data_IF_517547389567
#
_entry.id   IF_517547389567
#
_cell.length_a   1.000
_cell.length_b   1.000
_cell.length_c   1.000
_cell.angle_alpha   90.00
_cell.angle_beta   90.00
_cell.angle_gamma   90.00
#
_symmetry.space_group_name_H-M   'P 1'
#
loop_
_entity.id
_entity.type
_entity.pdbx_description
1 polymer ?
#
# COMPACT_ATOMS: atom_id res chain seq x y z
N UNK A 1 -29.87 -14.18 -17.33
CA UNK A 1 -28.98 -13.72 -17.64
C UNK A 1 -27.42 -14.21 -17.69
N UNK A 2 -26.75 -13.98 -18.73
CA UNK A 2 -25.14 -14.31 -18.63
C UNK A 2 -24.67 -13.83 -17.51
N UNK A 3 -23.94 -14.08 -16.52
CA UNK A 3 -23.15 -13.29 -15.92
C UNK A 3 -22.22 -12.97 -16.71
N UNK A 4 -22.80 -11.29 -16.80
CA UNK A 4 -21.70 -10.28 -17.17
C UNK A 4 -20.19 -10.24 -16.54
N UNK A 5 -19.44 -10.59 -17.54
CA UNK A 5 -17.86 -10.67 -16.84
C UNK A 5 -17.36 -9.61 -16.09
N UNK A 6 -16.67 -9.96 -15.17
CA UNK A 6 -16.03 -8.52 -14.27
C UNK A 6 -15.18 -7.41 -15.02
N UNK A 7 -14.51 -8.56 -16.21
CA UNK A 7 -13.45 -7.35 -17.21
C UNK A 7 -13.97 -7.45 -18.34
N UNK A 8 -13.50 -6.23 -19.10
CA UNK A 8 -13.72 -6.36 -20.57
C UNK A 8 -12.32 -6.88 -20.86
N UNK A 9 -12.85 -7.57 -22.61
CA UNK A 9 -11.62 -8.05 -22.87
C UNK A 9 -10.71 -7.16 -23.75
N UNK A 10 -9.50 -7.36 -23.49
CA UNK A 10 -8.39 -6.64 -24.03
C UNK A 10 -8.01 -6.77 -25.24
N UNK A 11 -8.77 -6.70 -26.70
CA UNK A 11 -8.84 -6.65 -27.69
C UNK A 11 -8.77 -5.95 -28.31
N UNK A 12 -9.01 -4.55 -28.09
CA UNK A 12 -9.09 -3.27 -28.70
C UNK A 12 -7.79 -2.82 -29.32
N UNK A 13 -7.77 -2.32 -30.58
CA UNK A 13 -6.45 -1.53 -30.84
C UNK A 13 -6.29 -0.41 -30.07
N UNK A 14 -4.60 -0.50 -30.63
CA UNK A 14 -3.69 0.65 -29.61
C UNK A 14 -4.51 1.67 -30.76
N UNK A 15 -4.70 2.88 -29.04
CA UNK A 15 -5.14 4.29 -29.62
C UNK A 15 -3.27 5.37 -29.25
N UNK A 16 -3.72 6.04 -30.31
CA UNK A 16 -2.02 7.02 -30.32
C UNK A 16 -2.98 8.20 -29.41
N UNK A 17 -2.31 8.58 -28.60
CA UNK A 17 -2.80 9.67 -27.27
C UNK A 17 -2.19 11.38 -28.63
N UNK A 18 -3.57 11.89 -27.87
CA UNK A 18 -4.13 12.77 -28.76
C UNK A 18 -2.48 14.00 -28.46
N UNK A 19 -2.22 14.18 -27.20
CA UNK A 19 -0.84 14.78 -26.69
C UNK A 19 0.38 14.07 -25.87
N UNK A 20 1.43 14.38 -25.63
CA UNK A 20 2.68 13.61 -25.46
C UNK A 20 2.06 13.22 -23.71
N UNK A 21 2.57 12.24 -23.48
CA UNK A 21 2.48 11.90 -22.10
C UNK A 21 2.61 13.00 -20.84
N UNK A 22 3.44 13.97 -21.04
CA UNK A 22 4.01 14.96 -20.03
C UNK A 22 2.87 16.12 -20.14
N UNK A 23 1.96 16.51 -21.41
CA UNK A 23 1.56 17.23 -21.43
C UNK A 23 0.07 16.88 -20.80
N UNK A 24 -0.02 15.83 -21.25
CA UNK A 24 -1.56 14.83 -20.25
C UNK A 24 -1.49 15.13 -19.29
N UNK A 25 -0.40 14.56 -18.38
CA UNK A 25 -0.23 14.49 -17.05
C UNK A 25 -0.04 15.77 -16.30
N UNK A 26 0.91 17.26 -17.28
CA UNK A 26 0.19 18.91 -16.62
C UNK A 26 -1.19 18.97 -16.74
N UNK A 27 -2.04 18.91 -18.00
CA UNK A 27 -3.33 19.16 -18.10
C UNK A 27 -4.27 18.16 -16.69
N UNK A 28 -3.92 16.78 -16.56
CA UNK A 28 -4.47 16.09 -15.44
C UNK A 28 -4.38 16.92 -14.24
N UNK A 29 -2.96 17.40 -13.91
CA UNK A 29 -2.83 17.68 -12.13
C UNK A 29 -3.24 19.53 -12.11
N UNK A 30 -3.44 20.00 -13.50
CA UNK A 30 -4.03 21.56 -13.19
C UNK A 30 -5.65 21.38 -12.82
N UNK A 31 -6.22 19.98 -13.89
CA UNK A 31 -7.32 19.96 -13.43
C UNK A 31 -8.13 19.28 -12.15
N UNK A 32 -7.05 18.38 -11.74
CA UNK A 32 -7.16 17.83 -10.36
C UNK A 32 -7.02 18.84 -9.64
N UNK A 33 -6.72 19.72 -9.08
CA UNK A 33 -5.80 20.89 -8.58
C UNK A 33 -7.30 22.37 -8.34
N UNK A 34 -7.83 22.27 -9.41
CA UNK A 34 -9.14 22.98 -10.15
C UNK A 34 -10.09 22.71 -9.33
N UNK A 35 -10.36 21.19 -9.61
CA UNK A 35 -11.56 20.36 -8.90
C UNK A 35 -11.63 19.86 -7.40
N UNK A 36 -10.34 19.63 -6.63
CA UNK A 36 -10.33 19.47 -5.23
C UNK A 36 -8.94 20.59 -4.62
N UNK A 37 -10.11 21.95 -4.55
CA UNK A 37 -9.42 22.49 -3.26
C UNK A 37 -9.07 22.24 -2.40
N UNK A 38 -8.24 22.79 -1.12
CA UNK A 38 -8.30 22.41 0.12
C UNK A 38 -9.66 22.79 1.28
N UNK A 39 -10.46 21.60 1.50
CA UNK A 39 -11.63 22.14 2.37
C UNK A 39 -11.22 22.77 3.42
N UNK A 40 -12.44 23.79 3.55
CA UNK A 40 -12.10 24.65 5.17
C UNK A 40 -12.31 23.89 6.44
N UNK A 41 -12.89 22.54 6.18
CA UNK A 41 -13.09 21.29 7.88
C UNK A 41 -13.42 20.36 6.96
N UNK A 42 -13.46 19.21 7.45
CA UNK A 42 -13.44 17.96 7.21
C UNK A 42 -14.66 17.21 7.97
N UNK A 43 -15.16 16.36 6.79
CA UNK A 43 -16.63 15.51 6.97
C UNK A 43 -16.16 14.35 6.99
N UNK A 44 -17.08 13.48 7.81
CA UNK A 44 -16.85 12.24 7.97
C UNK A 44 -16.38 11.30 6.74
N UNK A 45 -16.20 10.63 6.88
CA UNK A 45 -15.70 9.88 5.78
C UNK A 45 -14.58 10.08 4.90
N UNK A 46 -14.00 11.77 5.08
CA UNK A 46 -13.02 12.13 4.23
C UNK A 46 -11.59 11.73 5.44
N UNK A 47 -11.48 11.23 6.12
CA UNK A 47 -10.29 11.08 6.50
C UNK A 47 -10.27 9.47 6.81
N UNK A 48 -9.24 8.97 5.89
CA UNK A 48 -9.09 7.22 6.28
C UNK A 48 -7.59 7.11 5.32
N UNK A 49 -6.71 8.15 6.06
CA UNK A 49 -5.19 8.04 6.19
C UNK A 49 -5.16 7.78 4.67
N UNK A 50 -3.82 7.63 3.92
CA UNK A 50 -3.63 7.51 2.70
C UNK A 50 -3.93 7.07 1.85
N UNK A 51 -4.48 5.85 2.32
CA UNK A 51 -5.69 5.00 1.71
C UNK A 51 -6.78 5.50 0.86
N UNK A 52 -7.43 5.84 1.52
CA UNK A 52 -8.51 6.30 0.93
C UNK A 52 -9.17 7.96 1.43
N UNK A 53 -8.15 8.70 2.18
CA UNK A 53 -8.71 9.70 2.77
C UNK A 53 -8.06 11.02 2.38
N UNK A 54 -8.63 12.24 1.97
CA UNK A 54 -8.25 13.33 1.80
C UNK A 54 -6.53 13.37 1.85
N UNK A 55 -6.05 12.72 2.83
CA UNK A 55 -4.52 12.98 3.36
C UNK A 55 -4.05 11.70 2.39
N UNK A 56 -4.74 11.18 1.28
CA UNK A 56 -3.40 10.62 0.60
C UNK A 56 -3.25 11.77 -0.92
N UNK A 57 -3.67 13.07 -1.04
CA UNK A 57 -3.61 13.80 -1.78
C UNK A 57 -2.59 14.85 -1.86
N UNK A 58 -2.06 15.15 -0.86
CA UNK A 58 -0.35 15.78 -0.54
C UNK A 58 0.79 14.57 -0.35
N UNK A 59 0.00 13.09 0.11
CA UNK A 59 0.98 11.87 0.16
C UNK A 59 1.43 11.68 -1.44
N UNK A 60 0.60 11.78 -3.01
CA UNK A 60 0.29 11.60 -3.91
C UNK A 60 1.29 13.13 -4.77
N UNK A 61 1.46 14.47 -3.92
CA UNK A 61 1.79 15.63 -4.36
C UNK A 61 3.30 15.36 -4.08
N UNK A 62 4.03 14.87 -2.86
CA UNK A 62 4.76 14.33 -2.60
C UNK A 62 5.36 13.44 -3.20
N UNK A 63 4.91 12.14 -3.19
CA UNK A 63 5.79 10.89 -4.31
C UNK A 63 5.98 11.65 -5.48
N UNK A 64 4.81 12.30 -6.42
CA UNK A 64 5.19 13.05 -7.56
C UNK A 64 6.52 14.25 -7.94
N UNK A 65 6.39 15.22 -6.33
CA UNK A 65 7.44 15.59 -6.33
C UNK A 65 8.90 15.59 -6.62
N UNK A 66 9.33 14.48 -6.55
CA UNK A 66 10.34 13.19 -6.53
C UNK A 66 10.42 13.14 -7.89
N UNK A 67 9.59 12.61 -8.68
CA UNK A 67 9.88 12.21 -10.10
C UNK A 67 9.88 13.03 -11.26
N UNK A 68 8.82 14.46 -10.51
CA UNK A 68 8.75 15.27 -11.51
C UNK A 68 9.21 16.97 -10.69
N UNK A 69 10.36 17.31 -10.37
CA UNK A 69 10.94 18.37 -9.38
C UNK A 69 10.50 19.50 -10.33
N UNK A 70 10.48 19.94 -11.62
CA UNK A 70 10.50 20.91 -12.38
C UNK A 70 8.40 21.05 -12.78
N UNK A 71 7.83 20.54 -12.50
CA UNK A 71 6.36 20.02 -12.18
C UNK A 71 6.09 21.39 -11.38
N UNK A 72 5.02 22.27 -11.99
CA UNK A 72 4.49 23.29 -11.68
C UNK A 72 2.87 23.33 -11.81
N UNK A 73 2.05 23.96 -10.98
CA UNK A 73 0.81 24.30 -11.22
C UNK A 73 0.19 25.08 -10.67
N UNK A 74 0.19 25.96 -11.62
CA UNK A 74 -0.42 27.70 -10.92
C UNK A 74 0.79 28.28 -10.23
N UNK A 75 1.87 27.89 -10.37
CA UNK A 75 3.51 28.09 -9.77
C UNK A 75 3.53 27.85 -8.90
N UNK A 76 3.27 26.66 -8.33
CA UNK A 76 3.33 25.89 -7.08
C UNK A 76 4.47 24.75 -7.45
N UNK A 77 5.24 24.49 -6.95
CA UNK A 77 6.00 23.23 -7.16
C UNK A 77 4.79 21.95 -6.39
N UNK A 78 5.18 21.12 -6.70
CA UNK A 78 4.25 19.87 -5.84
C UNK A 78 4.60 19.46 -4.86
N UNK A 79 5.95 19.67 -4.35
CA UNK A 79 5.88 20.04 -2.74
C UNK A 79 5.71 21.13 -2.35
N UNK A 80 4.80 22.14 -2.37
CA UNK A 80 4.48 23.32 -1.88
C UNK A 80 2.79 22.93 -1.74
N UNK A 81 2.65 22.39 -2.94
CA UNK A 81 1.10 21.52 -3.02
C UNK A 81 0.71 20.80 -1.64
N UNK A 82 1.79 19.82 -1.92
CA UNK A 82 1.87 18.86 -0.75
C UNK A 82 1.09 19.63 0.78
N UNK A 83 2.54 20.59 0.36
CA UNK A 83 2.25 21.25 2.32
C UNK A 83 0.78 22.41 2.51
N UNK A 84 0.55 22.56 1.46
CA UNK A 84 -0.94 23.52 0.94
C UNK A 84 -1.88 22.67 1.08
N UNK A 85 -2.24 21.26 0.92
CA UNK A 85 -3.12 20.26 1.66
C UNK A 85 -2.98 20.30 2.67
N UNK A 86 -1.96 20.11 3.46
CA UNK A 86 -1.55 19.39 4.63
C UNK A 86 -1.91 20.80 5.69
N UNK A 87 -2.04 22.14 5.50
CA UNK A 87 -2.33 23.21 5.89
C UNK A 87 -3.29 23.32 7.01
N UNK A 88 -4.39 22.40 6.80
CA UNK A 88 -5.94 21.89 7.53
C UNK A 88 -5.31 21.08 8.30
N UNK A 89 -5.46 20.75 9.70
CA UNK A 89 -5.57 19.66 10.44
C UNK A 89 -6.79 19.50 10.61
N UNK A 90 -7.41 18.19 10.53
CA UNK A 90 -8.48 17.24 10.92
C UNK A 90 -8.98 17.83 12.52
N UNK A 91 -10.62 17.87 12.91
CA UNK A 91 -11.18 18.21 14.26
C UNK A 91 -10.53 16.97 15.30
N UNK A 92 -10.23 17.32 16.29
CA UNK A 92 -9.47 16.80 17.11
C UNK A 92 -10.40 15.55 18.15
N UNK A 93 -11.79 15.65 17.57
CA UNK A 93 -12.93 14.53 17.90
C UNK A 93 -12.50 13.83 17.19
N UNK A 94 -12.80 13.63 15.65
CA UNK A 94 -12.45 12.63 14.70
C UNK A 94 -10.68 12.26 14.71
N UNK A 95 -10.11 12.88 15.17
CA UNK A 95 -8.63 11.50 15.33
C UNK A 95 -8.41 11.12 16.50
N UNK A 96 -9.92 10.70 17.38
CA UNK A 96 -9.89 9.74 18.90
C UNK A 96 -10.45 9.32 18.67
N UNK A 97 -10.83 9.12 16.96
CA UNK A 97 -12.26 8.37 16.58
C UNK A 97 -11.51 7.25 15.73
N UNK A 98 -9.73 7.85 15.46
CA UNK A 98 -8.94 6.74 14.71
C UNK A 98 -8.31 5.80 15.78
N UNK A 99 -8.75 4.53 15.64
CA UNK A 99 -8.33 3.33 16.48
C UNK A 99 -7.81 2.75 15.99
N UNK A 100 -7.69 2.42 14.68
CA UNK A 100 -6.84 1.50 13.63
C UNK A 100 -5.44 2.11 13.38
N UNK A 101 -4.76 1.04 13.23
CA UNK A 101 -3.54 1.18 13.00
C UNK A 101 -3.20 1.29 11.37
N UNK A 102 -2.06 1.72 10.84
CA UNK A 102 -1.43 1.04 9.18
C UNK A 102 -1.94 2.32 8.53
N UNK A 103 -2.46 2.00 7.10
CA UNK A 103 -2.87 3.24 6.05
C UNK A 103 -3.61 3.87 5.73
N UNK A 104 -4.72 3.33 6.69
CA UNK A 104 -6.69 3.91 6.89
C UNK A 104 -6.38 5.28 8.54
N UNK A 105 -5.39 4.45 9.10
CA UNK A 105 -5.06 6.08 10.11
C UNK A 105 -4.85 7.28 9.71
N UNK A 106 -5.44 8.30 10.12
CA UNK A 106 -5.61 9.05 9.22
C UNK A 106 -4.67 9.88 10.57
N UNK A 107 -4.22 9.58 11.62
CA UNK A 107 -3.70 9.93 12.71
C UNK A 107 -2.02 9.68 12.21
N UNK A 108 -1.56 8.70 11.91
CA UNK A 108 -0.50 8.06 11.92
C UNK A 108 0.07 8.45 10.20
N UNK A 109 -1.08 8.84 9.27
CA UNK A 109 -0.67 8.93 7.92
C UNK A 109 -0.52 10.42 8.07
N UNK A 110 -0.94 10.86 8.58
CA UNK A 110 -0.62 12.81 8.65
C UNK A 110 0.77 13.06 9.61
N UNK A 111 0.77 12.54 10.84
CA UNK A 111 2.11 12.63 11.18
C UNK A 111 3.39 12.00 10.36
N UNK A 112 3.26 10.99 9.78
CA UNK A 112 4.23 10.28 8.90
C UNK A 112 4.57 11.62 7.74
N UNK A 113 3.48 12.25 7.34
CA UNK A 113 4.03 13.30 6.20
C UNK A 113 4.37 14.32 7.13
N UNK A 114 4.08 14.90 7.91
CA UNK A 114 4.38 15.90 8.55
C UNK A 114 5.29 15.89 8.96
N UNK A 115 6.20 14.48 9.13
CA UNK A 115 7.89 14.54 9.44
C UNK A 115 8.71 14.53 8.14
N UNK A 116 7.47 13.85 7.15
CA UNK A 116 8.42 14.18 5.03
C UNK A 116 8.43 14.90 4.83
N UNK A 117 7.69 15.87 5.30
CA UNK A 117 7.85 17.39 4.95
C UNK A 117 8.69 18.39 5.44
N UNK A 118 8.40 18.32 6.42
CA UNK A 118 9.37 19.62 7.42
C UNK A 118 10.78 18.53 7.05
N UNK A 119 11.08 17.23 7.55
CA UNK A 119 12.21 17.22 7.57
C UNK A 119 12.89 16.72 9.51
N UNK A 120 12.29 17.78 10.12
CA UNK A 120 12.56 18.21 11.50
C UNK A 120 12.39 17.10 12.45
N UNK A 121 13.14 16.60 12.96
CA UNK A 121 13.87 15.59 14.05
C UNK A 121 12.74 15.89 15.16
N UNK A 122 11.82 16.99 15.25
CA UNK A 122 10.48 16.95 16.54
C UNK A 122 9.45 16.17 15.67
N UNK A 123 8.98 16.45 14.30
CA UNK A 123 8.10 15.87 13.35
C UNK A 123 8.49 14.14 13.70
N UNK A 124 9.64 13.75 13.28
CA UNK A 124 9.74 12.77 13.80
C UNK A 124 9.85 12.07 14.60
N UNK A 125 10.05 11.90 16.10
CA UNK A 125 9.52 12.02 17.05
C UNK A 125 8.35 12.18 17.41
N UNK A 126 7.63 12.94 17.13
CA UNK A 126 6.37 12.75 17.33
C UNK A 126 5.50 11.84 16.97
N UNK A 127 5.51 11.72 15.44
CA UNK A 127 5.67 10.32 14.60
C UNK A 127 5.82 9.11 14.94
N UNK A 128 7.19 8.81 15.59
CA UNK A 128 7.52 7.33 16.31
C UNK A 128 6.76 7.54 17.25
N UNK A 129 6.46 8.36 18.21
CA UNK A 129 5.48 7.83 19.72
C UNK A 129 4.22 8.01 19.08
N UNK A 130 3.24 8.27 18.14
CA UNK A 130 2.29 7.81 17.68
C UNK A 130 2.15 6.42 17.25
N UNK A 131 3.26 5.67 17.11
CA UNK A 131 3.43 4.09 16.74
C UNK A 131 3.07 3.43 17.69
N UNK A 132 3.21 3.98 19.32
CA UNK A 132 3.65 2.89 20.01
C UNK A 132 3.19 2.01 20.58
N UNK A 133 1.51 2.13 20.27
CA UNK A 133 0.20 1.05 20.08
C UNK A 133 0.74 -0.29 19.22
N UNK A 134 1.30 0.19 18.22
CA UNK A 134 1.75 -0.66 17.22
C UNK A 134 2.33 -2.07 17.65
N UNK A 135 3.84 -1.22 18.91
CA UNK A 135 4.69 -1.97 18.92
C UNK A 135 4.29 -2.64 20.42
N UNK A 136 3.15 -2.39 20.79
CA UNK A 136 2.79 -3.22 22.36
C UNK A 136 1.89 -4.31 21.76
N UNK A 137 2.20 -5.14 23.29
CA UNK A 137 1.23 -6.50 23.21
C UNK A 137 -0.03 -6.22 23.35
N UNK A 138 -0.90 -6.46 22.36
CA UNK A 138 -2.47 -6.74 22.62
C UNK A 138 -3.35 -6.64 23.90
N UNK A 139 -3.19 -5.78 24.16
CA UNK A 139 -4.45 -6.07 26.00
C UNK A 139 -5.41 -5.97 25.65
N UNK A 140 -6.34 -5.99 24.92
CA UNK A 140 -7.30 -6.46 24.42
C UNK A 140 -7.73 -7.25 23.46
N UNK A 141 -8.13 -8.69 24.52
CA UNK A 141 -8.48 -10.29 23.68
C UNK A 141 -9.62 -10.51 22.64
N UNK A 142 -10.13 -8.86 22.91
CA UNK A 142 -11.23 -8.91 21.83
C UNK A 142 -11.17 -8.34 21.17
N UNK A 143 -10.49 -7.37 20.61
CA UNK A 143 -10.18 -6.74 19.30
C UNK A 143 -8.39 -6.22 19.20
N UNK A 144 -7.87 -7.66 19.36
CA UNK A 144 -6.45 -7.69 18.59
C UNK A 144 -6.02 -6.99 17.73
N UNK A 145 -5.62 -5.82 17.75
CA UNK A 145 -4.16 -4.87 16.69
C UNK A 145 -4.09 -6.01 15.64
N UNK A 146 -4.82 -5.89 14.29
CA UNK A 146 -4.89 -6.69 12.95
C UNK A 146 -2.96 -6.23 12.59
N UNK A 147 -2.65 -7.32 11.80
CA UNK A 147 -1.11 -7.27 10.66
C UNK A 147 -0.98 -6.37 9.90
N UNK A 148 -2.51 -6.74 9.04
CA UNK A 148 -2.32 -6.26 7.36
C UNK A 148 -1.83 -4.90 7.38
N UNK A 149 -2.00 -4.88 6.17
CA UNK A 149 -1.66 -2.71 5.22
C UNK A 149 -2.43 -2.29 6.01
N UNK A 150 -3.90 -1.95 5.66
CA UNK A 150 -4.93 -0.97 5.68
C UNK A 150 -4.75 -0.81 6.98
N UNK A 151 -5.54 -1.61 8.18
CA UNK A 151 -5.88 -1.36 9.38
C UNK A 151 -4.94 -2.25 10.43
N UNK A 152 -3.39 -2.50 10.29
CA UNK A 152 -2.92 -3.26 10.89
C UNK A 152 -1.29 -2.92 10.92
N UNK A 153 -0.14 -3.29 11.63
CA UNK A 153 0.71 -3.35 12.02
C UNK A 153 1.91 -2.95 10.30
N UNK A 154 1.04 -3.97 9.74
CA UNK A 154 2.73 -3.85 8.32
C UNK A 154 2.55 -2.51 7.96
N UNK A 155 0.99 -1.52 7.88
CA UNK A 155 0.89 -0.42 7.15
C UNK A 155 1.55 1.06 8.20
N UNK A 156 2.25 0.50 9.21
CA UNK A 156 3.14 1.12 9.91
C UNK A 156 4.44 1.22 9.77
N UNK A 157 4.50 -0.16 9.43
CA UNK A 157 5.96 -0.71 8.66
C UNK A 157 6.28 0.33 7.26
N UNK A 158 5.07 0.10 6.40
CA UNK A 158 5.17 0.82 5.21
C UNK A 158 5.53 2.59 5.69
N UNK A 159 4.59 3.09 6.45
CA UNK A 159 4.83 4.62 6.71
C UNK A 159 6.32 5.09 7.73
N UNK A 160 6.83 3.99 8.30
CA UNK A 160 8.18 4.19 8.92
C UNK A 160 9.20 4.51 7.70
N UNK A 161 8.79 3.35 6.76
CA UNK A 161 9.29 3.25 5.71
C UNK A 161 9.02 4.56 4.97
N UNK A 162 8.30 5.09 4.18
CA UNK A 162 8.33 6.53 4.03
C UNK A 162 8.42 7.19 4.98
N UNK A 163 8.64 7.61 5.87
CA UNK A 163 9.45 8.82 6.77
C UNK A 163 11.29 8.33 6.50
N UNK A 164 11.76 6.67 6.50
CA UNK A 164 13.31 7.01 6.38
C UNK A 164 13.56 6.99 4.97
N UNK A 165 12.68 7.50 4.19
CA UNK A 165 12.70 7.75 2.95
C UNK A 165 13.66 9.25 2.76
N UNK A 166 12.41 10.05 3.09
CA UNK A 166 12.21 11.56 2.60
C UNK A 166 13.16 12.36 4.21
N UNK A 167 13.51 11.28 4.97
CA UNK A 167 14.25 11.81 6.19
C UNK A 167 15.72 10.80 6.40
N UNK A 168 16.77 10.77 5.76
CA UNK A 168 17.56 9.74 5.93
C UNK A 168 18.29 9.58 7.24
N UNK A 169 18.58 10.90 7.86
CA UNK A 169 18.97 10.92 9.47
C UNK A 169 18.06 10.46 10.37
N UNK A 170 16.94 10.02 10.15
CA UNK A 170 15.84 9.51 11.52
C UNK A 170 16.44 7.87 11.01
N UNK A 171 17.26 7.22 10.02
CA UNK A 171 17.06 6.14 10.19
C UNK A 171 17.46 4.70 11.48
N UNK A 172 17.97 5.24 12.24
CA UNK A 172 18.61 4.18 13.34
C UNK A 172 17.32 4.32 14.45
N UNK A 173 17.07 5.11 14.62
CA UNK A 173 15.57 5.59 15.21
C UNK A 173 14.25 4.77 14.69
N UNK A 174 14.16 4.87 13.81
CA UNK A 174 13.12 4.52 12.91
C UNK A 174 13.29 2.92 12.37
N UNK A 175 14.11 2.27 12.45
CA UNK A 175 15.01 0.81 12.67
C UNK A 175 14.62 0.24 13.98
N UNK A 176 14.81 1.04 15.15
CA UNK A 176 13.97 0.63 16.72
C UNK A 176 13.38 -0.06 16.65
N UNK A 177 12.33 1.16 15.99
CA UNK A 177 10.88 0.57 16.09
C UNK A 177 10.18 0.07 15.10
N UNK A 178 10.58 -0.32 13.71
CA UNK A 178 10.63 -1.31 13.02
C UNK A 178 10.62 -2.35 13.47
N UNK A 179 11.73 -2.72 14.35
CA UNK A 179 12.13 -4.34 14.88
C UNK A 179 11.16 -4.54 16.04
N UNK A 180 10.75 -3.28 16.84
CA UNK A 180 9.49 -3.85 17.73
C UNK A 180 8.59 -4.26 17.04
N UNK A 181 7.60 -3.51 15.93
CA UNK A 181 6.82 -4.06 15.16
C UNK A 181 6.86 -4.95 14.58
N UNK A 182 7.78 -5.79 14.38
CA UNK A 182 8.41 -6.43 13.05
C UNK A 182 7.75 -7.62 14.08
N UNK A 183 8.38 -7.59 15.20
CA UNK A 183 8.45 -8.75 16.47
C UNK A 183 7.11 -9.15 16.64
N UNK A 184 6.09 -8.34 16.52
CA UNK A 184 4.81 -8.05 17.04
C UNK A 184 3.73 -9.34 16.20
N UNK A 185 4.15 -8.52 14.46
CA UNK A 185 3.75 -8.62 13.79
C UNK A 185 4.47 -10.86 13.46
N UNK A 186 5.55 -10.95 13.80
CA UNK A 186 6.06 -12.22 13.61
C UNK A 186 5.71 -13.24 14.73
N UNK A 187 5.60 -12.97 15.86
CA UNK A 187 4.71 -13.73 16.82
C UNK A 187 3.41 -14.09 16.74
N UNK A 188 2.97 -13.37 15.73
CA UNK A 188 0.65 -13.77 15.70
C UNK A 188 1.28 -14.31 13.85
N UNK A 189 2.47 -14.96 13.70
CA UNK A 189 2.00 -16.01 12.98
C UNK A 189 3.06 -17.24 12.89
N UNK A 190 3.28 -17.43 13.91
CA UNK A 190 4.06 -18.74 14.66
C UNK A 190 5.52 -18.41 13.84
N UNK A 191 6.22 -16.95 13.76
CA UNK A 191 7.45 -16.48 13.33
C UNK A 191 7.68 -17.39 11.60
N UNK A 192 6.70 -17.23 11.25
CA UNK A 192 6.58 -17.46 9.51
C UNK A 192 6.26 -18.82 9.24
N UNK A 193 6.12 -19.43 10.08
CA UNK A 193 5.34 -21.00 9.99
C UNK A 193 3.52 -21.01 9.47
N UNK A 194 3.10 -20.00 10.06
CA UNK A 194 1.56 -19.58 9.64
C UNK A 194 1.17 -18.18 8.80
N UNK A 195 0.29 -17.82 8.52
CA UNK A 195 -0.61 -17.22 7.56
C UNK A 195 -1.21 -16.25 9.01
N UNK A 196 -1.24 -14.76 8.37
CA UNK A 196 -1.46 -14.07 9.32
C UNK A 196 -3.54 -14.06 9.26
N UNK A 197 -4.00 -13.69 9.85
CA UNK A 197 -5.69 -13.41 10.19
C UNK A 197 -5.82 -12.12 10.44
N UNK A 198 -7.25 -12.16 9.30
CA UNK A 198 -7.72 -10.78 9.33
C UNK A 198 -9.23 -11.12 9.19
N UNK A 199 -10.03 -10.43 10.10
CA UNK A 199 -11.73 -11.04 9.71
C UNK A 199 -12.13 -12.24 9.95
N UNK A 200 -11.33 -13.16 10.80
CA UNK A 200 -11.78 -14.84 10.65
C UNK A 200 -10.94 -15.57 9.35
N UNK A 201 -10.10 -14.60 8.45
CA UNK A 201 -9.76 -15.21 7.86
C UNK A 201 -8.58 -15.26 7.29
N UNK A 202 -7.68 -16.22 6.32
CA UNK A 202 -6.31 -16.27 6.05
C UNK A 202 -6.45 -15.34 4.70
N UNK A 203 -6.18 -14.01 4.38
CA UNK A 203 -6.07 -13.35 3.03
C UNK A 203 -4.74 -13.27 2.42
N UNK A 204 -4.47 -14.09 1.33
CA UNK A 204 -3.41 -13.97 0.44
C UNK A 204 -2.49 -12.65 -0.29
N UNK A 205 -3.62 -11.77 -0.24
CA UNK A 205 -3.02 -10.37 -1.22
C UNK A 205 -2.50 -9.31 -0.55
N UNK A 206 -2.13 -8.39 -1.68
CA UNK A 206 -1.19 -7.20 -1.19
C UNK A 206 -1.65 -6.28 -0.22
N UNK A 207 -2.69 -6.37 0.12
CA UNK A 207 -4.03 -5.28 1.06
C UNK A 207 -4.15 -5.65 2.36
N UNK A 208 -4.65 -6.63 2.35
CA UNK A 208 -4.79 -7.91 3.54
C UNK A 208 -4.55 -8.90 4.09
N UNK A 209 -3.64 -9.20 3.15
CA UNK A 209 -3.35 -10.67 3.18
C UNK A 209 -1.36 -10.91 3.07
N UNK A 210 -0.88 -12.28 3.45
CA UNK A 210 0.35 -12.52 3.55
C UNK A 210 1.46 -12.09 2.92
N UNK A 211 1.05 -11.66 1.27
CA UNK A 211 1.96 -11.18 0.48
C UNK A 211 2.65 -9.45 0.77
N UNK A 212 1.33 -8.91 1.23
CA UNK A 212 1.67 -8.04 1.74
C UNK A 212 2.47 -7.51 2.95
N UNK A 213 1.96 -8.47 3.76
CA UNK A 213 2.65 -8.36 5.51
C UNK A 213 4.50 -8.64 5.03
N UNK A 214 4.41 -9.73 4.21
CA UNK A 214 5.88 -10.28 4.21
C UNK A 214 6.60 -8.99 3.11
N UNK A 215 6.30 -8.49 2.13
CA UNK A 215 6.48 -7.27 1.55
C UNK A 215 7.40 -6.13 2.76
N UNK A 216 6.04 -5.83 3.38
CA UNK A 216 6.43 -4.70 4.53
C UNK A 216 7.81 -5.06 5.48
N UNK A 217 7.52 -6.53 5.99
CA UNK A 217 8.84 -7.12 6.83
C UNK A 217 10.29 -6.72 6.50
N UNK A 218 10.31 -8.05 4.75
CA UNK A 218 11.30 -7.99 4.11
C UNK A 218 12.16 -6.69 3.77
N UNK A 219 11.49 -5.48 3.48
CA UNK A 219 11.52 -3.98 2.93
C UNK A 219 11.98 -3.41 4.43
N UNK A 220 11.57 -3.76 4.98
CA UNK A 220 11.99 -2.64 6.90
C UNK A 220 12.92 -3.46 6.83
N UNK A 221 13.23 -5.12 7.29
CA UNK A 221 14.15 -5.39 8.11
C UNK A 221 14.51 -6.93 6.95
N UNK A 222 15.47 -6.91 6.09
CA UNK A 222 16.19 -7.61 5.11
C UNK A 222 16.45 -9.32 5.84
N UNK A 223 16.69 -8.78 6.93
CA UNK A 223 17.49 -10.42 7.71
C UNK A 223 16.00 -11.00 8.12
N UNK A 224 15.13 -10.63 8.02
CA UNK A 224 13.64 -11.57 8.06
C UNK A 224 13.32 -12.07 6.70
N UNK A 225 13.54 -12.35 5.85
CA UNK A 225 13.98 -12.51 4.41
C UNK A 225 13.79 -14.52 4.86
N UNK A 226 14.89 -14.54 5.09
CA UNK A 226 15.23 -16.31 5.15
C UNK A 226 14.01 -17.05 6.05
N UNK A 227 13.41 -16.34 7.11
CA UNK A 227 13.13 -16.44 8.12
C UNK A 227 11.05 -17.24 7.48
N UNK A 228 11.00 -16.11 6.29
CA UNK A 228 10.00 -15.79 5.82
C UNK A 228 9.85 -16.33 4.31
N UNK A 229 11.33 -17.23 3.99
CA UNK A 229 10.68 -17.67 2.81
C UNK A 229 10.07 -19.17 2.63
N UNK A 230 9.58 -20.09 3.74
CA UNK A 230 9.16 -21.21 3.58
C UNK A 230 7.42 -20.74 3.57
N UNK A 231 7.20 -19.66 4.06
CA UNK A 231 5.81 -19.15 3.77
C UNK A 231 5.36 -18.39 2.29
N UNK A 232 6.32 -17.96 1.92
CA UNK A 232 6.51 -17.12 0.28
C UNK A 232 6.72 -18.48 -0.63
N UNK A 233 7.19 -19.31 -0.18
CA UNK A 233 7.08 -20.50 -1.51
C UNK A 233 5.60 -21.17 -1.31
N UNK A 234 4.82 -21.04 -0.09
CA UNK A 234 3.76 -21.82 -0.13
C UNK A 234 2.83 -20.76 -0.59
N UNK A 235 2.72 -19.54 -0.70
CA UNK A 235 1.87 -18.73 -1.79
C UNK A 235 1.99 -18.98 -3.22
N UNK A 236 3.58 -19.05 -3.70
CA UNK A 236 3.83 -19.21 -4.72
C UNK A 236 3.16 -20.84 -5.29
N UNK A 237 3.12 -21.82 -4.29
CA UNK A 237 2.95 -22.96 -4.95
C UNK A 237 1.48 -22.68 -5.00
N UNK A 238 0.32 -22.04 -4.88
CA UNK A 238 -0.95 -22.12 -4.89
C UNK A 238 -1.12 -21.11 -5.90
N UNK A 239 -0.38 -20.29 -6.72
CA UNK A 239 -0.94 -19.82 -7.84
C UNK A 239 -1.44 -20.72 -9.06
N UNK A 240 -2.61 -20.27 -9.25
CA UNK A 240 -3.93 -20.66 -10.40
C UNK A 240 -2.93 -21.22 -11.96
N UNK A 241 -3.29 -22.17 -12.48
CA UNK A 241 -3.10 -22.59 -13.85
C UNK A 241 -2.72 -21.44 -14.54
N UNK A 242 -4.12 -20.64 -14.64
CA UNK A 242 -4.18 -18.67 -15.65
C UNK A 242 -3.19 -17.53 -15.03
N UNK A 243 -2.24 -17.83 -13.55
CA UNK A 243 -1.75 -17.19 -13.42
C UNK A 243 -1.84 -16.57 -12.31
N UNK A 244 -3.35 -16.31 -11.36
CA UNK A 244 -4.07 -15.25 -10.67
C UNK A 244 -3.50 -16.45 -9.34
N UNK A 245 -3.84 -15.40 -8.13
CA UNK A 245 -3.75 -16.37 -6.92
C UNK A 245 -5.42 -15.99 -6.38
N UNK A 246 -5.63 -17.17 -5.36
CA UNK A 246 -6.87 -17.34 -4.22
C UNK A 246 -6.99 -16.24 -3.71
N UNK A 247 -7.92 -15.86 -3.00
CA UNK A 247 -8.36 -14.82 -2.15
C UNK A 247 -8.18 -14.98 -0.67
N UNK A 248 -8.01 -16.55 -0.28
CA UNK A 248 -8.02 -17.06 0.84
C UNK A 248 -7.03 -18.54 0.59
N UNK A 249 -6.29 -18.65 1.60
CA UNK A 249 -5.24 -19.60 1.76
C UNK A 249 -6.02 -21.09 2.01
N UNK A 250 -7.36 -21.13 2.48
CA UNK A 250 -7.78 -22.40 3.06
C UNK A 250 -9.70 -22.55 2.47
N UNK A 251 -9.69 -21.90 1.39
CA UNK A 251 -10.74 -22.24 0.88
C UNK A 251 -10.83 -23.09 -0.39
N UNK A 252 -9.73 -23.25 -0.88
CA UNK A 252 -9.28 -24.86 -2.31
C UNK A 252 -9.81 -24.20 -3.29
N UNK A 253 -9.86 -22.33 -3.10
CA UNK A 253 -10.18 -21.86 -5.00
C UNK A 253 -9.41 -22.53 -5.86
N UNK A 254 -9.68 -22.52 -7.09
CA UNK A 254 -8.78 -23.17 -8.09
C UNK A 254 -8.60 -22.25 -9.40
N UNK A 255 -9.62 -21.06 -9.47
CA UNK A 255 -10.02 -20.21 -10.52
C UNK A 255 -10.64 -18.95 -9.54
N UNK A 256 -9.98 -17.74 -10.31
CA UNK A 256 -10.96 -16.18 -9.49
C UNK A 256 -10.67 -15.35 -10.47
N UNK A 257 -11.75 -14.40 -11.19
CA UNK A 257 -12.37 -13.60 -11.72
C UNK A 257 -11.72 -12.07 -11.31
N UNK A 258 -11.22 -12.13 -9.85
CA UNK A 258 -10.42 -11.07 -8.78
C UNK A 258 -9.00 -11.17 -9.37
N UNK A 259 -9.15 -10.11 -10.44
CA UNK A 259 -8.22 -9.32 -10.75
C UNK A 259 -7.14 -8.00 -10.38
N UNK A 260 -6.98 -8.03 -8.57
CA UNK A 260 -6.87 -6.37 -8.45
C UNK A 260 -5.52 -6.44 -7.71
N UNK A 261 -4.92 -5.02 -7.01
CA UNK A 261 -4.16 -4.99 -6.51
C UNK A 261 -4.30 -5.46 -5.17
N UNK A 262 -5.28 -5.49 -4.09
CA UNK A 262 -5.45 -5.68 -3.13
C UNK A 262 -6.11 -7.54 -2.83
N UNK A 263 -6.11 -7.99 -3.92
CA UNK A 263 -6.35 -9.50 -4.33
C UNK A 263 -6.39 -9.88 -5.55
N UNK A 264 -5.74 -10.68 -5.73
CA UNK A 264 -4.86 -11.65 -6.93
C UNK A 264 -3.44 -10.91 -7.38
N UNK A 265 -3.16 -10.83 -8.81
CA UNK A 265 -1.96 -11.22 -9.67
C UNK A 265 -1.42 -10.10 -9.46
N UNK A 266 -2.02 -8.92 -9.43
CA UNK A 266 -1.45 -7.42 -9.68
C UNK A 266 -0.88 -7.13 -8.33
N UNK A 267 -1.47 -7.38 -7.31
CA UNK A 267 -0.68 -7.41 -5.97
C UNK A 267 0.96 -8.20 -5.57
N UNK A 268 0.26 -9.28 -6.13
CA UNK A 268 1.28 -10.92 -6.22
C UNK A 268 2.83 -9.98 -7.04
N UNK A 269 2.45 -9.74 -8.13
CA UNK A 269 3.15 -9.23 -9.18
C UNK A 269 4.45 -7.61 -8.56
N UNK A 270 3.33 -7.38 -8.12
CA UNK A 270 4.70 -5.97 -7.65
C UNK A 270 4.86 -6.37 -6.47
N UNK A 271 4.29 -7.05 -5.46
CA UNK A 271 5.07 -7.48 -4.01
C UNK A 271 6.26 -8.38 -4.66
N UNK A 272 6.54 -9.21 -5.33
CA UNK A 272 7.53 -10.31 -6.28
C UNK A 272 8.26 -9.76 -6.73
N UNK A 273 8.27 -8.50 -7.68
CA UNK A 273 9.46 -7.93 -7.78
C UNK A 273 10.22 -7.04 -7.03
N UNK A 274 9.33 -5.98 -5.92
CA UNK A 274 9.67 -5.60 -4.59
C UNK A 274 10.61 -6.70 -3.54
N UNK A 275 10.41 -7.60 -3.69
CA UNK A 275 10.73 -8.51 -2.87
C UNK A 275 12.33 -9.12 -4.04
N UNK A 276 12.18 -9.59 -4.71
CA UNK A 276 13.56 -10.24 -5.75
C UNK A 276 14.85 -9.94 -5.51
N UNK A 277 15.07 -8.54 -4.77
CA UNK A 277 16.51 -8.02 -4.32
C UNK A 277 17.03 -9.22 -2.96
N UNK A 278 16.02 -9.47 -2.40
CA UNK A 278 16.12 -10.15 -0.98
C UNK A 278 16.01 -11.96 -1.41
N UNK A 279 16.01 -12.15 -2.65
CA UNK A 279 15.44 -13.53 -2.64
C UNK A 279 16.40 -14.05 -4.28
N UNK A 280 17.46 -13.66 -4.22
CA UNK A 280 18.42 -13.93 -5.70
C UNK A 280 18.57 -15.44 -5.88
N UNK A 281 18.24 -16.56 -5.24
CA UNK A 281 18.21 -17.77 -5.31
C UNK A 281 16.92 -18.13 -6.20
N UNK A 282 15.97 -17.33 -5.74
CA UNK A 282 14.19 -17.55 -5.89
C UNK A 282 14.07 -16.75 -7.48
N UNK A 283 14.95 -15.90 -7.94
CA UNK A 283 14.63 -15.37 -9.07
C UNK A 283 13.84 -16.06 -9.82
N UNK A 284 14.75 -16.87 -11.02
CA UNK A 284 13.85 -18.08 -12.01
C UNK A 284 12.21 -18.30 -11.28
N UNK A 285 11.92 -18.59 -10.23
CA UNK A 285 10.79 -19.29 -9.50
C UNK A 285 10.10 -18.06 -9.60
N UNK A 286 10.20 -16.47 -9.32
CA UNK A 286 9.46 -15.32 -9.02
C UNK A 286 9.20 -15.13 -10.64
N UNK A 287 10.46 -14.95 -11.79
CA UNK A 287 9.92 -15.03 -13.22
C UNK A 287 8.95 -15.45 -13.50
N UNK A 288 8.90 -16.95 -13.38
CA UNK A 288 7.88 -17.57 -14.04
C UNK A 288 6.55 -17.37 -13.56
N UNK A 289 6.68 -17.34 -11.92
CA UNK A 289 5.29 -16.71 -11.31
C UNK A 289 4.80 -15.55 -11.87
N UNK A 290 5.90 -14.45 -11.89
CA UNK A 290 5.36 -12.77 -12.09
C UNK A 290 4.41 -12.63 -13.32
N UNK A 291 5.59 -13.70 -14.81
CA UNK A 291 5.43 -13.75 -15.88
C UNK A 291 3.48 -14.17 -16.37
N UNK A 292 3.56 -15.16 -15.82
CA UNK A 292 1.88 -15.85 -15.34
C UNK A 292 1.08 -14.92 -14.75
N UNK A 293 1.24 -13.85 -13.93
CA UNK A 293 0.65 -12.89 -12.82
C UNK A 293 0.55 -12.09 -14.17
N UNK A 294 1.29 -11.43 -14.74
CA UNK A 294 1.29 -10.46 -15.79
C UNK A 294 0.36 -10.88 -17.05
N UNK A 295 0.50 -11.76 -17.52
CA UNK A 295 -0.18 -12.64 -18.31
C UNK A 295 -1.95 -12.33 -17.94
N UNK A 296 -1.93 -13.11 -16.68
CA UNK A 296 -3.76 -12.77 -15.90
C UNK A 296 -3.91 -11.65 -15.77
N UNK A 297 -3.02 -10.87 -15.32
CA UNK A 297 -3.41 -9.61 -15.63
C UNK A 297 -3.50 -8.65 -16.86
N UNK A 298 -3.23 -9.12 -17.89
CA UNK A 298 -3.24 -8.45 -19.44
C UNK A 298 -4.88 -9.32 -20.06
N UNK A 299 -5.09 -10.34 -19.31
CA UNK A 299 -6.35 -11.04 -19.57
C UNK A 299 -7.48 -10.32 -18.67
N UNK A 300 -7.44 -10.17 -17.90
CA UNK A 300 -8.44 -10.33 -16.99
C UNK A 300 -8.53 -8.74 -16.51
N UNK A 301 -7.13 -8.03 -16.26
CA UNK A 301 -7.41 -6.58 -15.26
C UNK A 301 -7.78 -5.48 -15.89
N UNK A 302 -8.64 -5.72 -17.13
CA UNK A 302 -9.43 -4.21 -17.45
C UNK A 302 -10.69 -4.42 -16.89
N UNK A 303 -10.96 -4.29 -15.55
CA UNK A 303 -12.01 -4.32 -14.97
C UNK A 303 -13.07 -3.05 -15.51
N UNK A 304 -14.13 -3.74 -14.95
CA UNK A 304 -15.63 -3.20 -15.43
C UNK A 304 -16.21 -2.06 -14.29
N UNK A 305 -15.16 -2.00 -13.09
CA UNK A 305 -15.36 -1.11 -12.27
C UNK A 305 -14.44 0.09 -12.07
N UNK A 306 -14.98 1.35 -11.85
CA UNK A 306 -14.44 2.58 -11.85
C UNK A 306 -12.68 2.59 -11.73
N UNK A 307 -11.84 3.61 -12.77
CA UNK A 307 -10.91 3.48 -12.72
C UNK A 307 -10.52 3.85 -11.20
N UNK A 308 -9.11 2.75 -10.49
CA UNK A 308 -9.16 2.79 -9.07
C UNK A 308 -7.65 2.36 -9.32
N UNK A 309 -6.76 2.66 -8.03
CA UNK A 309 -5.46 2.21 -7.92
C UNK A 309 -5.57 0.82 -6.98
N UNK A 310 -6.53 0.42 -5.90
CA UNK A 310 -6.71 -0.78 -5.61
C UNK A 310 -7.40 -2.09 -5.89
N UNK A 311 -8.13 -1.61 -6.70
CA UNK A 311 -8.87 -2.44 -7.05
C UNK A 311 -9.49 -1.88 -8.74
N UNK A 312 -8.85 -1.17 -9.87
CA UNK A 312 -9.28 -0.63 -11.09
C UNK A 312 -8.14 -0.91 -11.78
N UNK A 313 -8.38 -0.30 -13.14
CA UNK A 313 -7.81 -0.53 -14.02
C UNK A 313 -6.00 0.13 -14.22
N UNK A 314 -6.00 1.28 -13.37
CA UNK A 314 -5.18 2.18 -13.13
C UNK A 314 -4.03 1.58 -12.07
N UNK A 315 -4.57 0.39 -10.72
CA UNK A 315 -3.75 -0.36 -10.38
C UNK A 315 -3.21 -1.57 -11.27
N UNK A 316 -4.02 -2.00 -11.81
CA UNK A 316 -3.85 -2.96 -12.62
C UNK A 316 -2.78 -2.70 -13.53
N UNK A 317 -2.54 -1.78 -14.30
CA UNK A 317 -1.60 -0.88 -15.17
C UNK A 317 0.11 -1.20 -14.18
N UNK A 318 0.27 -0.87 -12.88
CA UNK A 318 1.56 -0.79 -12.53
C UNK A 318 2.33 -1.79 -12.60
#
# INVERSE_FOLDING_TARGET
MADELRYMPNDQPLRTLSKTPKQLFQAALEDFVAKNEVPANFEEGQLMGIFGGFTGIPYMFLQLSNWHPDVRVNGESLRQLAKRYMAIGPDASIMEQDVECGLASEKLSREALAACLSGEETDVNRFIATTAGAAASSTDTDNPVVNEILYGRAGVLFLLRLVRHWVPGSKTKLETQMKAIADRIMEANNHGQDSWVWMNKKFLGAVHGDIGIITQLVLCLPDLAPKLEPHLLRLLSVQFEDGNWPKFMDQGETESDIVQFCHGAPGFVISLQALRPYYPHLNATFDKAIAKGVESTWTKGLLRKEPALCHGILGNAM
#
